data_IF_961968558123
#
_entry.id   IF_961968558123
#
_cell.length_a   1.000
_cell.length_b   1.000
_cell.length_c   1.000
_cell.angle_alpha   90.00
_cell.angle_beta   90.00
_cell.angle_gamma   90.00
#
_symmetry.space_group_name_H-M   'P 1'
#
loop_
_entity.id
_entity.type
_entity.pdbx_description
1 polymer ?
#
# COMPACT_ATOMS: atom_id res chain seq x y z
N UNK A 1 -9.04 -19.57 -17.70
CA UNK A 1 -9.69 -20.81 -16.67
C UNK A 1 -8.61 -21.97 -16.32
N UNK A 2 -7.55 -22.80 -17.20
CA UNK A 2 -7.53 -23.88 -17.35
C UNK A 2 -5.94 -23.79 -16.25
N UNK A 3 -5.31 -23.48 -16.48
CA UNK A 3 -3.98 -22.54 -15.13
C UNK A 3 -4.20 -22.34 -14.01
N UNK A 4 -5.12 -22.09 -13.85
CA UNK A 4 -5.55 -22.09 -12.26
C UNK A 4 -6.00 -23.29 -11.77
N UNK A 5 -5.84 -24.11 -12.80
CA UNK A 5 -6.59 -25.81 -11.94
C UNK A 5 -5.48 -26.24 -11.81
N UNK A 6 -4.22 -26.52 -13.15
CA UNK A 6 -3.09 -26.76 -12.82
C UNK A 6 -1.89 -26.68 -11.89
N UNK A 7 -1.93 -25.06 -11.63
CA UNK A 7 -1.07 -24.92 -10.80
C UNK A 7 -1.79 -25.65 -9.29
N UNK A 8 -3.11 -25.70 -9.16
CA UNK A 8 -3.36 -26.11 -7.78
C UNK A 8 -3.50 -27.43 -7.57
N UNK A 9 -3.39 -28.50 -8.89
CA UNK A 9 -2.97 -29.74 -8.51
C UNK A 9 -1.30 -29.94 -8.25
N UNK A 10 -0.33 -29.10 -8.73
CA UNK A 10 0.60 -29.14 -8.71
C UNK A 10 1.10 -28.96 -7.24
N UNK A 11 0.68 -27.86 -6.09
CA UNK A 11 1.19 -27.44 -4.92
C UNK A 11 0.42 -28.77 -4.25
N UNK A 12 -0.55 -29.52 -4.35
CA UNK A 12 -1.17 -30.46 -3.32
C UNK A 12 -0.13 -31.70 -3.23
N UNK A 13 0.44 -32.15 -4.16
CA UNK A 13 1.40 -33.42 -3.78
C UNK A 13 2.98 -33.36 -3.01
N UNK A 14 3.64 -32.23 -3.39
CA UNK A 14 4.91 -31.75 -2.27
C UNK A 14 5.18 -30.77 -2.16
N UNK A 15 4.62 -30.18 -1.43
CA UNK A 15 5.19 -28.69 -1.14
C UNK A 15 5.17 -27.83 -0.61
N UNK A 16 6.77 -27.49 0.09
CA UNK A 16 7.12 -26.96 0.87
C UNK A 16 6.49 -25.63 1.95
N UNK A 17 6.81 -25.78 3.06
CA UNK A 17 5.67 -24.35 3.41
C UNK A 17 5.90 -22.91 2.83
N UNK A 18 6.94 -22.67 2.40
CA UNK A 18 7.78 -21.61 1.02
C UNK A 18 6.64 -21.69 0.01
N UNK A 19 6.35 -22.69 -0.66
CA UNK A 19 5.86 -22.71 -1.99
C UNK A 19 3.88 -22.53 -2.26
N UNK A 20 3.58 -23.08 -1.05
CA UNK A 20 2.40 -23.17 -0.87
C UNK A 20 2.29 -22.06 -0.51
N UNK A 21 2.73 -20.57 0.48
CA UNK A 21 2.59 -19.48 1.00
C UNK A 21 2.74 -18.87 -0.13
N UNK A 22 3.48 -18.99 -1.01
CA UNK A 22 3.80 -18.35 -2.11
C UNK A 22 2.43 -18.14 -3.33
N UNK A 23 2.03 -19.22 -3.29
CA UNK A 23 0.74 -19.67 -4.12
C UNK A 23 -0.36 -19.01 -3.47
N UNK A 24 -0.66 -19.38 -2.36
CA UNK A 24 -1.86 -18.52 -1.97
C UNK A 24 -1.66 -17.26 -1.93
N UNK A 25 -0.55 -16.55 -1.49
CA UNK A 25 -0.27 -14.89 -1.63
C UNK A 25 -0.62 -14.85 -3.20
N UNK A 26 -0.34 -15.31 -4.24
CA UNK A 26 -0.81 -14.81 -5.63
C UNK A 26 -1.88 -14.93 -6.01
N UNK A 27 -2.81 -16.00 -5.04
CA UNK A 27 -4.42 -15.85 -5.32
C UNK A 27 -5.41 -14.91 -4.59
N UNK A 28 -4.10 -14.85 -3.55
CA UNK A 28 -5.02 -13.27 -2.63
C UNK A 28 -4.92 -11.89 -3.38
N UNK A 29 -4.08 -11.97 -4.45
CA UNK A 29 -3.22 -10.39 -5.49
C UNK A 29 -4.32 -10.62 -6.41
N UNK A 30 -4.63 -11.82 -6.76
CA UNK A 30 -5.46 -11.80 -7.98
C UNK A 30 -6.76 -11.68 -7.63
N UNK A 31 -7.13 -12.15 -6.59
CA UNK A 31 -8.65 -11.79 -6.29
C UNK A 31 -9.18 -10.43 -5.90
N UNK A 32 -7.63 -10.06 -5.30
CA UNK A 32 -7.46 -8.44 -4.43
C UNK A 32 -7.81 -7.72 -6.21
N UNK A 33 -7.07 -7.49 -6.80
CA UNK A 33 -7.04 -6.99 -8.20
C UNK A 33 -8.54 -7.19 -9.16
N UNK A 34 -9.02 -8.12 -8.72
CA UNK A 34 -10.40 -8.39 -9.49
C UNK A 34 -11.48 -7.48 -8.74
N UNK A 35 -11.07 -7.19 -7.56
CA UNK A 35 -12.27 -6.73 -6.45
C UNK A 35 -12.62 -7.65 -5.71
N UNK A 36 -12.59 -8.81 -5.61
CA UNK A 36 -13.68 -10.37 -5.32
C UNK A 36 -12.35 -9.78 -3.69
N UNK A 37 -12.59 -8.76 -2.73
CA UNK A 37 -12.03 -8.51 -1.48
C UNK A 37 -11.91 -10.01 -0.16
N UNK A 38 -13.95 -10.46 -0.26
CA UNK A 38 -13.46 -11.04 0.56
C UNK A 38 -13.21 -12.86 0.57
N UNK A 39 -12.67 -12.95 -1.02
CA UNK A 39 -12.61 -14.23 -0.90
C UNK A 39 -10.99 -13.52 -1.18
N UNK A 40 -10.45 -12.49 -1.40
CA UNK A 40 -8.98 -12.18 -1.07
C UNK A 40 -8.27 -12.61 0.49
N UNK A 41 -9.72 -12.03 0.99
CA UNK A 41 -9.59 -11.96 3.12
C UNK A 41 -9.32 -13.28 3.25
N UNK A 42 -9.80 -14.53 2.64
CA UNK A 42 -10.32 -15.82 2.82
C UNK A 42 -8.32 -16.65 3.05
N UNK A 43 -7.87 -15.71 1.87
CA UNK A 43 -6.19 -16.33 1.16
C UNK A 43 -5.46 -16.05 1.99
N UNK A 44 -5.86 -14.50 2.74
CA UNK A 44 -4.88 -13.47 3.72
C UNK A 44 -5.10 -14.50 4.97
N UNK A 45 -6.43 -14.82 5.27
CA UNK A 45 -6.10 -15.27 6.85
C UNK A 45 -5.42 -16.66 7.13
N UNK A 46 -5.75 -17.26 5.96
CA UNK A 46 -5.11 -18.90 5.77
C UNK A 46 -3.55 -18.23 5.57
N UNK A 47 -3.23 -17.42 5.09
CA UNK A 47 -1.77 -17.16 4.90
C UNK A 47 -1.03 -16.52 6.53
N UNK A 48 -1.98 -16.26 7.34
CA UNK A 48 -1.81 -15.75 8.81
C UNK A 48 -1.05 -16.63 9.41
N UNK A 49 -2.46 -17.91 9.41
CA UNK A 49 -2.26 -18.97 9.95
C UNK A 49 -0.69 -19.99 9.99
N UNK A 50 -0.86 -19.74 8.66
CA UNK A 50 0.16 -20.80 7.93
C UNK A 50 1.89 -20.06 8.31
N UNK A 51 2.04 -18.23 8.63
CA UNK A 51 3.18 -18.19 8.27
C UNK A 51 3.45 -17.03 10.26
N UNK A 52 2.58 -17.20 11.16
CA UNK A 52 2.89 -16.42 12.21
C UNK A 52 3.35 -17.81 13.01
N UNK A 53 4.42 -16.82 14.06
CA UNK A 53 5.29 -17.46 14.83
C UNK A 53 6.10 -17.97 13.97
N UNK A 54 6.51 -17.78 12.83
CA UNK A 54 8.01 -18.73 12.17
C UNK A 54 8.22 -17.70 11.46
N UNK A 55 10.10 -17.48 11.74
CA UNK A 55 10.95 -16.33 11.40
C UNK A 55 10.80 -16.68 9.57
N UNK A 56 11.73 -17.83 9.46
CA UNK A 56 11.53 -18.07 7.81
C UNK A 56 10.39 -17.14 7.13
N UNK A 57 8.73 -17.30 7.63
CA UNK A 57 7.97 -16.51 7.18
C UNK A 57 7.88 -14.99 7.25
N UNK A 58 8.68 -14.58 8.13
CA UNK A 58 8.37 -12.89 8.41
C UNK A 58 8.10 -12.24 7.12
N UNK A 59 9.17 -11.98 6.20
CA UNK A 59 9.17 -11.31 5.37
C UNK A 59 7.66 -11.93 4.35
N UNK A 60 7.18 -12.77 4.03
CA UNK A 60 5.61 -13.26 3.58
C UNK A 60 4.54 -12.86 4.39
N UNK A 61 4.82 -12.93 5.54
CA UNK A 61 3.84 -11.97 6.63
C UNK A 61 3.68 -10.79 6.17
N UNK A 62 5.29 -9.93 6.28
CA UNK A 62 5.15 -8.61 5.73
C UNK A 62 3.98 -8.45 5.10
N UNK A 63 4.16 -8.79 3.58
CA UNK A 63 3.78 -8.47 2.40
C UNK A 63 2.03 -9.09 2.85
N UNK A 64 2.01 -10.03 3.39
CA UNK A 64 0.15 -10.47 3.89
C UNK A 64 -0.15 -9.24 5.16
N UNK A 65 0.38 -9.00 5.94
CA UNK A 65 -0.01 -7.81 6.41
C UNK A 65 -0.67 -6.71 5.91
N UNK A 66 0.49 -6.28 5.26
CA UNK A 66 0.70 -4.87 3.85
C UNK A 66 -0.94 -5.07 2.72
N UNK A 67 -0.80 -6.20 2.37
CA UNK A 67 -1.80 -6.19 1.25
C UNK A 67 -3.30 -6.47 1.75
N UNK A 68 -3.15 -7.12 3.33
CA UNK A 68 -4.47 -7.71 3.54
C UNK A 68 -5.15 -6.19 4.58
N UNK A 69 -4.44 -5.48 4.68
CA UNK A 69 -4.54 -4.33 5.36
C UNK A 69 -5.20 -3.55 3.91
N UNK A 70 -4.88 -2.94 2.84
CA UNK A 70 -5.24 -2.56 2.17
C UNK A 70 -6.65 -3.28 1.67
N UNK A 71 -6.64 -4.46 1.43
CA UNK A 71 -8.03 -5.33 1.58
C UNK A 71 -8.92 -4.52 2.35
N UNK A 72 -9.08 -4.59 3.17
CA UNK A 72 -9.53 -4.23 4.65
C UNK A 72 -10.35 -3.14 4.62
N UNK A 73 -9.34 -1.90 3.80
CA UNK A 73 -9.62 -0.70 3.44
C UNK A 73 -10.73 -0.61 2.74
N UNK A 74 -10.34 -1.37 1.20
CA UNK A 74 -11.73 -1.74 -0.02
C UNK A 74 -13.05 -2.15 0.71
N UNK A 75 -12.52 -3.09 1.67
CA UNK A 75 -14.31 -3.50 2.69
C UNK A 75 -14.24 -2.56 3.42
N UNK A 76 -14.10 -1.40 3.66
CA UNK A 76 -14.52 -0.33 4.77
C UNK A 76 -14.11 -0.72 6.05
N UNK A 77 -13.04 -1.67 6.00
CA UNK A 77 -12.68 -2.28 7.78
C UNK A 77 -11.64 -1.23 7.90
N UNK A 78 -12.17 -0.33 8.83
CA UNK A 78 -11.02 0.64 8.81
C UNK A 78 -9.85 0.68 10.16
N UNK A 79 -10.72 -0.15 11.03
CA UNK A 79 -10.45 -0.89 12.59
C UNK A 79 -9.41 -1.85 12.14
N UNK A 80 -9.42 -2.69 11.78
CA UNK A 80 -9.27 -4.21 11.31
C UNK A 80 -7.84 -3.67 10.04
N UNK A 81 -8.07 -2.80 9.37
CA UNK A 81 -6.51 -2.16 8.43
C UNK A 81 -5.73 -1.84 9.23
N UNK A 82 -6.15 -1.30 10.63
CA UNK A 82 -5.12 -0.29 11.49
C UNK A 82 -4.52 -1.70 12.02
N UNK A 83 -5.37 -2.46 12.60
CA UNK A 83 -4.53 -3.54 13.40
C UNK A 83 -3.50 -4.31 12.44
N UNK A 84 -3.75 -4.32 11.32
CA UNK A 84 -2.74 -5.25 10.31
C UNK A 84 -1.83 -4.24 9.78
N UNK A 85 -1.68 -3.00 9.74
CA UNK A 85 -0.88 -2.27 9.68
C UNK A 85 0.14 -1.85 10.64
N UNK A 86 -0.62 -1.94 12.09
CA UNK A 86 0.15 -2.04 13.37
C UNK A 86 0.89 -3.21 13.87
N UNK A 87 0.26 -4.78 13.13
CA UNK A 87 1.47 -5.99 12.98
C UNK A 87 2.22 -5.80 12.22
N UNK A 88 2.34 -5.32 10.77
CA UNK A 88 3.24 -5.05 10.30
C UNK A 88 4.69 -3.60 10.83
N UNK A 89 4.44 -3.00 11.33
CA UNK A 89 4.87 -2.09 12.01
C UNK A 89 5.68 -2.96 12.86
N UNK A 90 4.97 -3.49 13.32
CA UNK A 90 5.64 -4.45 15.07
C UNK A 90 6.58 -5.77 14.29
N UNK A 91 6.00 -6.06 13.50
CA UNK A 91 7.14 -7.53 12.72
C UNK A 91 8.36 -6.74 11.90
N UNK A 92 8.14 -5.56 11.39
CA UNK A 92 9.26 -4.54 10.95
C UNK A 92 10.76 -4.36 11.73
N UNK A 93 10.04 -3.72 12.87
CA UNK A 93 10.66 -3.61 14.18
C UNK A 93 11.51 -4.96 15.14
N UNK A 94 10.42 -5.61 14.97
CA UNK A 94 11.70 -6.97 15.69
C UNK A 94 12.15 -8.01 14.89
N UNK A 95 12.29 -7.58 13.57
CA UNK A 95 13.43 -8.13 12.04
C UNK A 95 14.17 -7.32 11.70
N UNK A 96 15.58 -7.15 11.68
CA UNK A 96 16.57 -6.40 11.36
C UNK A 96 16.60 -6.52 9.85
N UNK A 97 16.43 -7.89 9.02
CA UNK A 97 16.21 -7.44 7.72
C UNK A 97 15.05 -7.30 7.00
N UNK A 98 13.81 -6.90 8.26
CA UNK A 98 13.14 -6.22 7.33
C UNK A 98 13.28 -4.91 7.71
N UNK A 99 13.58 -4.42 7.88
CA UNK A 99 14.25 -2.78 8.41
C UNK A 99 15.05 -2.03 7.12
N UNK A 100 14.53 -1.99 5.98
CA UNK A 100 14.75 -1.60 4.35
C UNK A 100 14.20 -0.32 4.52
N UNK A 101 14.87 0.40 3.80
CA UNK A 101 14.00 1.48 2.63
C UNK A 101 12.78 1.34 2.48
N UNK A 102 12.99 0.23 1.89
CA UNK A 102 11.37 -0.59 0.85
C UNK A 102 10.50 -0.68 1.46
N UNK A 103 10.78 -1.33 2.92
CA UNK A 103 9.82 -1.94 3.74
C UNK A 103 9.35 -0.65 4.73
N UNK A 104 9.89 0.20 4.94
CA UNK A 104 9.65 1.36 5.39
C UNK A 104 8.80 2.40 4.79
N UNK A 105 9.41 2.72 3.16
CA UNK A 105 8.11 3.46 2.82
C UNK A 105 6.78 3.20 2.62
N UNK A 106 6.72 1.22 2.12
CA UNK A 106 5.61 0.50 1.87
C UNK A 106 4.68 1.10 3.26
N UNK A 107 5.39 0.32 4.73
CA UNK A 107 4.36 1.04 5.71
C UNK A 107 4.06 2.11 6.13
N UNK A 108 5.16 3.28 5.44
CA UNK A 108 4.51 4.29 6.14
C UNK A 108 3.37 5.33 4.68
N UNK A 109 3.59 4.33 3.65
CA UNK A 109 2.17 4.80 2.71
C UNK A 109 0.91 4.28 3.03
N UNK A 110 1.24 2.79 3.63
CA UNK A 110 0.08 2.32 4.39
C UNK A 110 -0.49 2.82 5.62
N UNK A 111 0.16 3.37 6.17
CA UNK A 111 -0.50 4.07 8.02
C UNK A 111 -1.13 4.90 7.62
N UNK A 112 -0.21 6.06 6.65
CA UNK A 112 -0.03 7.07 6.01
C UNK A 112 -1.88 7.05 5.84
N UNK A 113 -2.54 5.91 4.49
CA UNK A 113 -3.81 6.03 4.09
C UNK A 113 -4.77 5.19 5.32
N UNK A 114 -4.27 4.58 6.05
CA UNK A 114 -5.29 3.72 7.29
C UNK A 114 -5.51 5.11 7.98
N UNK A 115 -5.01 5.93 8.73
CA UNK A 115 -4.70 6.68 9.74
C UNK A 115 -5.74 7.63 8.85
N UNK A 116 -5.84 8.12 7.88
CA UNK A 116 -6.63 9.09 6.56
C UNK A 116 -8.07 8.56 7.22
N UNK A 117 -7.90 7.14 6.84
CA UNK A 117 -9.63 6.57 6.46
C UNK A 117 -9.88 6.34 8.53
N UNK A 118 -9.41 6.44 9.39
CA UNK A 118 -9.66 6.37 10.67
C UNK A 118 -10.00 7.79 11.52
N UNK A 119 -10.09 8.32 10.23
CA UNK A 119 -9.63 10.16 10.65
C UNK A 119 -8.95 10.69 11.70
N UNK A 120 -7.45 10.10 11.72
CA UNK A 120 -6.67 10.51 12.51
C UNK A 120 -5.62 11.13 11.64
N UNK A 121 -6.05 12.30 11.29
CA UNK A 121 -5.10 13.12 10.42
C UNK A 121 -3.51 13.47 10.95
N UNK A 122 -3.50 13.84 12.20
CA UNK A 122 -2.38 13.70 12.62
C UNK A 122 -0.69 12.61 12.43
N UNK A 123 -1.34 11.54 12.49
CA UNK A 123 -0.88 10.25 12.62
C UNK A 123 -0.85 10.03 11.01
N UNK A 124 -1.73 10.72 9.95
CA UNK A 124 -1.74 10.72 8.78
C UNK A 124 -0.75 11.43 8.04
N UNK A 125 -0.52 12.47 8.50
CA UNK A 125 0.82 13.66 8.27
C UNK A 125 1.64 12.68 9.13
N UNK A 126 1.75 12.90 9.72
CA UNK A 126 3.17 12.17 10.26
C UNK A 126 3.33 10.71 9.37
N UNK A 127 2.64 9.75 8.97
CA UNK A 127 3.50 8.87 8.22
C UNK A 127 3.81 9.01 6.81
N UNK A 128 3.12 10.37 6.32
CA UNK A 128 3.35 10.79 5.07
C UNK A 128 4.81 11.50 5.16
N UNK A 129 5.09 12.54 6.07
CA UNK A 129 6.41 13.03 6.42
C UNK A 129 7.56 12.20 6.62
N UNK A 130 7.48 10.70 7.52
CA UNK A 130 8.54 9.73 7.47
C UNK A 130 8.44 9.23 6.10
N UNK A 131 7.37 9.15 5.35
CA UNK A 131 7.54 8.38 3.81
C UNK A 131 8.25 9.46 2.64
N UNK A 132 8.07 10.58 2.74
CA UNK A 132 8.64 11.48 2.48
C UNK A 132 10.36 11.43 2.55
N UNK A 133 10.56 11.46 4.00
CA UNK A 133 12.05 11.47 4.33
C UNK A 133 12.55 10.41 3.79
N UNK A 134 12.43 8.57 3.64
CA UNK A 134 12.62 7.65 3.28
C UNK A 134 12.95 7.53 2.02
N UNK A 135 11.41 8.26 1.01
CA UNK A 135 11.39 8.56 -0.43
C UNK A 135 12.64 8.99 -0.95
N UNK A 136 12.92 10.22 -0.60
CA UNK A 136 14.56 10.66 -1.10
C UNK A 136 15.65 10.15 -0.95
N UNK A 137 15.41 9.09 0.05
CA UNK A 137 17.25 8.15 -0.05
C UNK A 137 17.19 6.92 -0.49
N UNK A 138 15.85 6.33 -2.11
CA UNK A 138 16.05 6.01 -2.85
C UNK A 138 16.81 6.63 -4.37
N UNK A 139 17.57 5.66 -4.78
CA UNK A 139 18.03 5.96 -6.14
C UNK A 139 17.20 6.29 -7.04
N UNK A 140 15.83 5.52 -6.71
CA UNK A 140 14.81 5.74 -8.11
C UNK A 140 13.56 6.72 -6.97
N UNK A 141 13.89 8.16 -6.52
CA UNK A 141 13.13 8.68 -5.82
C UNK A 141 12.39 9.34 -6.33
N UNK A 142 12.36 9.40 -7.58
CA UNK A 142 11.77 10.51 -8.14
C UNK A 142 10.06 9.79 -8.62
N UNK A 143 9.87 8.04 -8.35
CA UNK A 143 9.12 7.44 -8.88
C UNK A 143 8.11 7.52 -7.45
N UNK A 144 8.82 7.47 -6.34
CA UNK A 144 8.22 7.48 -4.84
C UNK A 144 8.01 8.56 -4.57
N UNK A 145 8.20 9.59 -4.59
CA UNK A 145 7.81 10.89 -4.61
C UNK A 145 6.35 11.59 -5.60
N UNK A 146 6.85 11.34 -6.79
CA UNK A 146 5.02 11.36 -7.26
C UNK A 146 4.14 10.80 -6.58
N UNK A 147 4.49 9.47 -6.17
CA UNK A 147 3.19 8.39 -5.63
C UNK A 147 2.98 9.03 -4.18
N UNK A 148 3.69 9.84 -3.19
CA UNK A 148 4.02 10.25 -2.11
C UNK A 148 3.48 11.69 -2.54
N UNK A 149 3.42 12.29 -3.47
CA UNK A 149 2.89 13.96 -3.87
C UNK A 149 1.10 13.65 -3.68
N UNK A 150 1.14 12.61 -4.87
CA UNK A 150 -0.52 12.52 -4.78
C UNK A 150 -1.24 11.52 -3.97
N UNK A 151 -0.49 11.29 -2.78
CA UNK A 151 -1.21 10.80 -1.55
C UNK A 151 -1.53 12.28 -0.21
N UNK A 152 -0.51 13.15 -0.60
CA UNK A 152 -0.66 14.38 0.38
C UNK A 152 -1.58 14.87 -0.64
N UNK A 153 -1.65 15.06 -1.85
CA UNK A 153 -2.95 15.86 -2.96
C UNK A 153 -4.30 15.28 -2.31
N UNK A 154 -3.80 14.12 -2.13
CA UNK A 154 -5.60 13.29 -1.80
C UNK A 154 -5.87 13.58 -0.37
N UNK A 155 -5.06 13.57 0.70
CA UNK A 155 -4.91 13.67 2.03
C UNK A 155 -5.39 15.61 1.77
N UNK A 156 -5.15 16.01 1.81
CA UNK A 156 -5.57 18.14 1.47
C UNK A 156 -6.62 17.57 0.94
N UNK A 157 -6.89 17.10 0.13
CA UNK A 157 -8.69 17.48 -0.92
C UNK A 157 -9.58 16.90 -0.34
N UNK A 158 -8.93 15.31 0.13
CA UNK A 158 -10.49 14.77 0.89
C UNK A 158 -10.40 14.89 2.34
N UNK A 159 -9.32 15.28 3.26
CA UNK A 159 -9.67 14.68 4.60
C UNK A 159 -9.38 16.14 5.21
N UNK A 160 -8.40 16.92 5.16
CA UNK A 160 -8.24 18.83 5.57
C UNK A 160 -9.26 19.68 4.57
N UNK A 161 -9.82 19.23 2.98
CA UNK A 161 -10.35 19.93 2.39
C UNK A 161 -9.90 21.17 2.17
N UNK A 162 -8.47 21.38 2.44
CA UNK A 162 -7.50 22.06 2.31
C UNK A 162 -6.96 22.39 0.77
N UNK A 163 -7.51 22.91 -0.64
CA UNK A 163 -7.61 22.84 -1.74
C UNK A 163 -6.43 23.98 -2.21
N UNK A 164 -6.16 24.99 -1.58
CA UNK A 164 -4.38 25.78 -1.97
C UNK A 164 -3.19 24.56 -1.53
N UNK A 165 -3.23 23.72 -0.67
CA UNK A 165 -2.23 22.92 -0.23
C UNK A 165 -2.28 21.93 -1.13
N UNK A 166 -3.54 21.25 -1.24
CA UNK A 166 -4.12 20.37 -2.32
C UNK A 166 -3.39 20.34 -3.40
N UNK A 167 -3.21 21.62 -4.00
CA UNK A 167 -2.95 21.63 -5.64
C UNK A 167 -1.65 22.20 -5.37
N UNK A 168 -0.97 22.52 -4.44
CA UNK A 168 0.80 22.90 -3.94
C UNK A 168 1.41 21.32 -4.54
N UNK A 169 1.08 20.97 -4.02
CA UNK A 169 1.04 19.12 -3.83
C UNK A 169 0.69 18.24 -5.30
N UNK A 170 -0.26 18.67 -5.49
CA UNK A 170 -0.39 18.07 -7.46
C UNK A 170 0.22 18.57 -8.57
N UNK A 171 0.56 19.82 -8.54
CA UNK A 171 1.18 20.31 -9.15
C UNK A 171 3.08 19.95 -8.34
N UNK A 172 3.95 19.66 -7.38
CA UNK A 172 4.81 19.31 -7.36
C UNK A 172 5.05 17.81 -8.05
N UNK A 173 3.84 16.92 -8.03
CA UNK A 173 4.36 15.85 -8.23
C UNK A 173 3.73 16.05 -9.92
N UNK A 174 3.41 16.69 -10.81
CA UNK A 174 3.36 16.89 -12.06
C UNK A 174 4.36 16.92 -12.39
N UNK A 175 5.36 18.10 -11.95
CA UNK A 175 6.94 18.67 -12.24
C UNK A 175 7.41 17.52 -12.20
N UNK A 176 7.59 16.36 -11.11
CA UNK A 176 8.48 15.72 -10.86
C UNK A 176 7.89 14.28 -12.27
N UNK A 177 6.40 14.20 -12.11
CA UNK A 177 6.34 13.24 -13.43
C UNK A 177 6.67 13.28 -15.26
N UNK A 178 6.45 15.18 -14.73
CA UNK A 178 7.03 15.61 -16.32
C UNK A 178 8.53 14.94 -16.20
N UNK A 179 9.76 15.48 -15.42
CA UNK A 179 10.96 15.34 -15.42
C UNK A 179 11.28 13.88 -15.44
N UNK A 180 10.51 13.16 -15.30
CA UNK A 180 10.96 11.24 -15.70
C UNK A 180 10.44 10.96 -17.09
N UNK A 181 9.44 11.88 -17.75
CA UNK A 181 8.73 11.59 -18.97
C UNK A 181 7.92 10.30 -18.92
N UNK A 182 7.20 10.30 -17.32
CA UNK A 182 6.63 8.76 -17.37
C UNK A 182 5.04 9.58 -17.78
N UNK A 183 4.52 9.29 -19.29
CA UNK A 183 3.11 10.31 -19.52
C UNK A 183 1.68 9.15 -18.90
N UNK A 184 1.89 7.92 -18.20
CA UNK A 184 0.98 7.63 -17.12
C UNK A 184 0.69 9.00 -15.95
N UNK A 185 1.46 8.81 -15.70
CA UNK A 185 1.72 9.85 -13.72
C UNK A 185 1.46 11.31 -14.66
N UNK A 186 2.01 11.91 -15.88
CA UNK A 186 1.49 13.25 -16.51
C UNK A 186 0.19 12.81 -15.99
N UNK A 187 -0.56 11.83 -16.79
CA UNK A 187 -2.23 12.29 -16.91
C UNK A 187 -2.54 12.08 -15.45
N UNK A 188 -2.57 11.50 -14.65
CA UNK A 188 -2.78 10.73 -13.35
C UNK A 188 -3.02 12.53 -12.80
N UNK A 189 -1.23 13.18 -12.38
CA UNK A 189 -1.55 14.52 -11.51
C UNK A 189 -2.07 15.32 -12.68
N UNK A 190 -2.13 15.54 -13.98
CA UNK A 190 -3.43 16.74 -14.62
C UNK A 190 -4.54 16.35 -14.11
N UNK A 191 -5.03 14.74 -13.61
CA UNK A 191 -6.56 14.61 -13.65
C UNK A 191 -6.95 15.19 -11.80
N UNK A 192 -5.79 14.85 -10.88
CA UNK A 192 -5.86 15.46 -9.54
C UNK A 192 -6.24 17.01 -9.74
N UNK A 193 -5.20 17.30 -10.65
CA UNK A 193 -4.95 19.45 -10.49
C UNK A 193 -6.46 19.79 -10.48
N UNK A 194 -6.94 19.21 -11.80
CA UNK A 194 -7.96 19.43 -12.83
C UNK A 194 -9.24 19.08 -11.40
N UNK A 195 -9.28 18.20 -10.78
CA UNK A 195 -10.16 17.91 -9.46
C UNK A 195 -9.94 18.99 -8.28
N UNK A 196 -9.00 19.10 -8.05
CA UNK A 196 -8.42 20.02 -7.26
C UNK A 196 -9.01 21.84 -7.55
N UNK A 197 -8.91 22.02 -8.71
CA UNK A 197 -9.08 23.58 -8.97
C UNK A 197 -10.57 23.24 -9.29
N UNK A 198 -11.82 22.30 -10.05
CA UNK A 198 -12.86 22.49 -9.70
C UNK A 198 -13.24 22.63 -8.36
N UNK A 199 -12.67 22.43 -7.34
CA UNK A 199 -13.01 22.76 -5.97
C UNK A 199 -13.15 24.16 -5.44
N UNK A 200 -11.42 24.55 -5.39
CA UNK A 200 -11.09 25.09 -5.19
C UNK A 200 -12.21 26.89 -5.54
N UNK A 201 -12.68 26.95 -7.16
CA UNK A 201 -13.33 27.67 -7.70
C UNK A 201 -15.10 27.74 -7.62
N UNK A 202 -15.00 26.83 -6.70
CA UNK A 202 -16.46 26.77 -5.99
C UNK A 202 -16.68 26.83 -4.91
#
# INVERSE_FOLDING_TARGET
KNYLKRISLFVSNDSSIEIKSKYKLLLADIHQKNKNYNLAELFFKKLIDMLENREEGAMRLANVYHRYSLNSLYLGKHKKALSLALKLESLISKYSFLDTPTYNFRKSILLSRVYMNNNNNDKAIYYLNVGEKVAKNFYQKHLHLVTLYNLYTLFYFQYLKDYKIALNYANKALKIAISVQNSYYVKYCKKNILAVKNKLNK
#
